data_IF_104548970620
#
_entry.id   IF_104548970620
#
_cell.length_a   1.000
_cell.length_b   1.000
_cell.length_c   1.000
_cell.angle_alpha   90.00
_cell.angle_beta   90.00
_cell.angle_gamma   90.00
#
_symmetry.space_group_name_H-M   'P 1'
#
loop_
_entity.id
_entity.type
_entity.pdbx_description
1 polymer ?
#
# COMPACT_ATOMS: atom_id res chain seq x y z
N UNK A 1 -34.15 5.32 -15.22
CA UNK A 1 -33.27 5.83 -14.29
C UNK A 1 -31.86 5.56 -14.67
N UNK A 2 -30.94 6.95 -14.30
CA UNK A 2 -29.66 6.82 -15.10
C UNK A 2 -28.54 6.53 -14.25
N UNK A 3 -28.05 5.55 -14.97
CA UNK A 3 -26.82 4.82 -14.03
C UNK A 3 -26.20 5.68 -13.26
N UNK A 4 -25.85 6.38 -13.78
CA UNK A 4 -24.62 7.53 -12.70
C UNK A 4 -24.97 8.63 -12.69
N UNK A 5 -25.49 9.24 -11.22
CA UNK A 5 -25.72 10.54 -11.10
C UNK A 5 -24.81 10.98 -9.92
N UNK A 6 -24.68 12.82 -10.36
CA UNK A 6 -23.53 13.46 -9.65
C UNK A 6 -24.77 14.14 -9.10
N UNK A 7 -23.99 14.87 -7.23
CA UNK A 7 -24.30 15.38 -6.00
C UNK A 7 -23.58 16.60 -6.16
N UNK A 8 -24.11 17.58 -6.55
CA UNK A 8 -23.13 19.36 -6.79
C UNK A 8 -23.07 19.57 -4.87
N UNK A 9 -23.57 19.01 -4.14
CA UNK A 9 -24.18 19.55 -2.64
C UNK A 9 -22.76 18.84 -1.90
N UNK A 10 -22.60 17.43 -2.40
CA UNK A 10 -21.17 16.25 -1.97
C UNK A 10 -20.36 16.24 -2.96
N UNK A 11 -20.29 16.62 -3.93
CA UNK A 11 -19.36 16.84 -4.82
C UNK A 11 -18.98 14.97 -5.52
N UNK A 12 -19.67 14.17 -4.76
CA UNK A 12 -19.64 12.87 -5.10
C UNK A 12 -20.78 12.26 -6.37
N UNK A 13 -19.75 11.18 -6.87
CA UNK A 13 -20.33 10.60 -8.18
C UNK A 13 -21.51 9.16 -7.50
N UNK A 14 -22.73 8.73 -7.92
CA UNK A 14 -23.48 7.64 -7.52
C UNK A 14 -23.34 6.70 -8.35
N UNK A 15 -23.26 5.52 -8.42
CA UNK A 15 -23.64 4.64 -9.20
C UNK A 15 -25.17 3.87 -8.90
N UNK A 16 -25.85 3.27 -9.97
CA UNK A 16 -27.23 2.52 -9.33
C UNK A 16 -26.83 0.95 -9.63
N UNK A 17 -26.47 0.71 -8.24
CA UNK A 17 -26.82 -1.01 -7.91
C UNK A 17 -27.94 -1.42 -6.95
N UNK A 18 -28.64 -2.68 -7.94
CA UNK A 18 -30.03 -2.65 -7.15
C UNK A 18 -31.24 -1.62 -7.09
N UNK A 19 -31.63 -1.55 -6.64
CA UNK A 19 -32.53 -0.27 -5.97
C UNK A 19 -31.60 1.01 -5.18
N UNK A 20 -30.60 0.76 -4.95
CA UNK A 20 -29.93 2.14 -4.68
C UNK A 20 -29.38 2.71 -5.40
N UNK A 21 -28.72 3.90 -4.78
CA UNK A 21 -27.59 4.86 -5.65
C UNK A 21 -26.30 4.72 -4.43
N UNK A 22 -25.07 4.20 -4.94
CA UNK A 22 -24.62 3.83 -3.95
C UNK A 22 -22.89 5.04 -4.10
N UNK A 23 -22.69 5.71 -3.64
CA UNK A 23 -21.47 6.45 -3.97
C UNK A 23 -20.15 5.91 -4.64
N UNK A 24 -20.03 6.57 -5.70
CA UNK A 24 -18.27 5.94 -6.08
C UNK A 24 -17.35 6.62 -5.63
N UNK A 25 -17.07 5.43 -3.96
CA UNK A 25 -15.69 5.90 -3.52
C UNK A 25 -14.53 5.35 -4.06
N UNK A 26 -13.77 6.08 -5.18
CA UNK A 26 -12.60 6.15 -5.46
C UNK A 26 -11.40 5.67 -4.55
N UNK A 27 -10.88 4.50 -4.46
CA UNK A 27 -9.84 3.95 -3.87
C UNK A 27 -8.88 4.84 -4.04
N UNK A 28 -8.69 5.79 -3.18
CA UNK A 28 -7.47 6.78 -3.26
C UNK A 28 -6.40 5.04 -3.11
N UNK A 29 -5.94 4.96 -4.72
CA UNK A 29 -4.84 4.14 -5.28
C UNK A 29 -3.60 5.16 -4.44
N UNK A 30 -3.22 4.92 -3.49
CA UNK A 30 -2.07 5.06 -2.76
C UNK A 30 -1.10 4.26 -3.87
N UNK A 31 -0.43 4.85 -4.71
CA UNK A 31 0.36 3.45 -5.91
C UNK A 31 0.97 2.40 -4.96
N UNK A 32 0.58 1.18 -4.53
CA UNK A 32 0.70 0.32 -4.11
C UNK A 32 2.17 0.36 -4.48
N UNK A 33 3.35 0.67 -4.18
CA UNK A 33 4.78 0.62 -4.70
C UNK A 33 5.01 -0.93 -4.37
N UNK A 34 5.33 -1.74 -5.75
CA UNK A 34 5.55 -2.98 -5.43
C UNK A 34 6.53 -3.65 -4.58
N UNK A 35 6.34 -4.17 -3.29
CA UNK A 35 7.58 -4.43 -2.78
C UNK A 35 8.38 -5.20 -3.17
N UNK A 36 9.54 -5.09 -3.58
CA UNK A 36 10.15 -6.22 -3.84
C UNK A 36 10.55 -7.28 -2.90
N UNK A 37 11.30 -8.04 -3.49
CA UNK A 37 11.66 -9.76 -2.90
C UNK A 37 12.20 -9.01 -1.55
N UNK A 38 13.03 -8.35 -0.91
CA UNK A 38 13.37 -8.16 0.00
C UNK A 38 12.38 -7.61 1.38
N UNK A 39 11.94 -6.99 1.03
CA UNK A 39 10.62 -6.16 1.00
C UNK A 39 9.19 -7.50 1.54
N UNK A 40 9.07 -8.37 0.92
CA UNK A 40 8.29 -9.51 0.95
C UNK A 40 8.84 -10.52 2.11
N UNK A 41 10.25 -11.16 1.56
CA UNK A 41 10.69 -11.60 3.20
C UNK A 41 10.65 -11.16 4.38
N UNK A 42 10.78 -9.54 4.38
CA UNK A 42 11.35 -9.43 5.98
C UNK A 42 9.88 -9.15 6.61
N UNK A 43 8.78 -8.82 5.79
CA UNK A 43 7.09 -9.06 6.14
C UNK A 43 7.04 -10.04 6.64
N UNK A 44 7.45 -11.31 5.71
CA UNK A 44 7.36 -12.20 6.98
C UNK A 44 7.75 -12.61 8.24
N UNK A 45 9.08 -12.30 7.94
CA UNK A 45 9.97 -12.35 9.15
C UNK A 45 9.08 -11.59 10.70
N UNK A 46 8.45 -10.55 10.49
CA UNK A 46 7.58 -9.72 10.98
C UNK A 46 7.12 -9.84 11.45
N UNK A 47 6.27 -10.80 10.74
CA UNK A 47 4.32 -11.72 11.34
C UNK A 47 5.22 -12.59 11.99
N UNK A 48 6.20 -13.14 11.76
CA UNK A 48 6.20 -14.93 12.25
C UNK A 48 6.97 -14.26 13.65
N UNK A 49 8.34 -13.07 13.85
CA UNK A 49 9.46 -13.01 15.07
C UNK A 49 8.77 -11.96 15.63
N UNK A 50 7.84 -11.03 15.20
CA UNK A 50 8.01 -9.62 15.51
C UNK A 50 6.60 -8.99 15.57
N UNK A 51 5.50 -9.85 16.03
CA UNK A 51 3.96 -9.42 15.84
C UNK A 51 3.89 -8.15 16.66
N UNK A 52 3.94 -7.80 17.54
CA UNK A 52 4.05 -6.30 18.12
C UNK A 52 4.15 -4.99 17.22
N UNK A 53 5.10 -5.37 16.47
CA UNK A 53 5.81 -4.01 15.62
C UNK A 53 5.28 -4.20 14.22
N UNK A 54 4.71 -5.64 13.86
CA UNK A 54 3.92 -5.90 12.25
C UNK A 54 2.28 -5.07 13.02
N UNK A 55 1.78 -5.28 14.11
CA UNK A 55 0.45 -4.70 13.97
C UNK A 55 0.62 -3.19 14.61
N UNK A 56 1.63 -2.83 15.11
CA UNK A 56 1.88 -1.42 15.45
C UNK A 56 2.16 -0.52 13.93
N UNK A 57 3.15 -1.12 13.01
CA UNK A 57 2.96 -0.68 11.70
C UNK A 57 1.60 -0.85 11.47
N UNK A 58 1.29 -1.59 10.79
CA UNK A 58 -0.56 -1.93 10.28
C UNK A 58 -1.19 -0.33 10.69
N UNK A 59 -1.75 -0.39 12.23
CA UNK A 59 -2.52 0.58 13.04
C UNK A 59 -2.18 1.68 12.66
N UNK A 60 -1.00 1.88 12.20
CA UNK A 60 -0.19 3.23 11.82
C UNK A 60 0.11 4.13 10.38
N UNK A 61 -0.57 2.84 9.44
CA UNK A 61 -0.43 2.65 8.48
C UNK A 61 0.94 3.13 7.59
N UNK A 62 2.20 3.10 8.46
CA UNK A 62 3.39 2.97 8.07
C UNK A 62 3.91 1.98 7.57
N UNK A 63 3.22 0.82 7.08
CA UNK A 63 4.00 -0.73 6.77
C UNK A 63 4.83 -0.47 5.49
N UNK A 64 3.75 -0.02 4.66
CA UNK A 64 4.35 0.10 3.43
C UNK A 64 5.46 1.14 2.93
N UNK A 65 5.52 2.28 3.33
CA UNK A 65 6.53 3.20 3.42
C UNK A 65 8.14 2.36 4.17
N UNK A 66 7.81 1.61 5.33
CA UNK A 66 8.70 0.95 5.73
C UNK A 66 9.50 -0.08 5.20
N UNK A 67 8.88 -0.88 4.39
CA UNK A 67 9.00 -1.87 3.55
C UNK A 67 9.78 -1.23 2.53
N UNK A 68 9.27 -0.73 1.80
CA UNK A 68 9.90 0.09 0.76
C UNK A 68 11.13 1.05 0.77
N UNK A 69 11.08 1.65 2.18
CA UNK A 69 12.95 1.94 2.43
C UNK A 69 13.68 0.93 3.30
N UNK A 70 13.07 -0.27 3.85
CA UNK A 70 14.09 -1.49 3.40
C UNK A 70 14.66 -1.91 2.65
N UNK A 71 14.06 -1.95 1.31
CA UNK A 71 14.02 -2.33 0.41
C UNK A 71 14.97 -1.57 -0.47
N UNK A 72 14.80 -0.47 -0.61
CA UNK A 72 15.84 0.52 -0.98
C UNK A 72 17.44 0.03 -0.14
N UNK A 73 17.30 -0.12 1.38
CA UNK A 73 18.14 0.28 1.61
C UNK A 73 19.37 -1.45 1.85
N UNK A 74 18.56 -2.82 1.64
CA UNK A 74 18.97 -3.89 1.18
C UNK A 74 19.97 -3.75 -0.18
N UNK A 75 18.86 -2.97 -0.93
CA UNK A 75 19.47 -3.05 -2.37
C UNK A 75 21.04 -2.30 -2.54
N UNK A 76 20.86 -0.94 -2.27
CA UNK A 76 21.96 -0.25 -2.33
C UNK A 76 23.60 -1.05 -0.98
N UNK A 77 23.24 -1.48 -0.33
CA UNK A 77 24.21 -1.86 0.55
C UNK A 77 24.54 -3.26 -0.42
N UNK A 78 23.88 -4.04 -1.41
CA UNK A 78 24.32 -4.86 -2.23
C UNK A 78 24.85 -4.64 -3.42
N UNK A 79 24.43 -3.47 -3.63
CA UNK A 79 25.14 -2.94 -5.06
C UNK A 79 26.37 -2.05 -4.48
N UNK A 80 26.72 -1.86 -3.20
CA UNK A 80 28.02 -1.13 -2.88
C UNK A 80 28.70 -2.47 -2.67
N UNK A 81 28.57 -3.37 -2.18
CA UNK A 81 29.58 -4.71 -2.08
C UNK A 81 30.01 -5.12 -3.37
N UNK A 82 29.14 -5.19 -4.12
CA UNK A 82 29.53 -5.87 -5.42
C UNK A 82 29.97 -4.81 -6.11
N UNK A 83 30.00 -3.21 -6.21
CA UNK A 83 31.11 -1.99 -6.92
C UNK A 83 32.51 -2.60 -6.01
N UNK A 84 32.76 -2.36 -4.74
CA UNK A 84 33.70 -2.74 -4.03
C UNK A 84 34.51 -4.02 -4.60
N UNK A 85 34.30 -4.87 -5.52
CA UNK A 85 34.57 -6.15 -5.58
C UNK A 85 35.24 -6.17 -6.69
N UNK A 86 34.83 -4.96 -8.16
CA UNK A 86 35.18 -4.62 -9.08
C UNK A 86 36.90 -3.50 -9.02
#
# INVERSE_FOLDING_TARGET
MDKYIYDDKNGLWYELQGDYYIPCLGLLTEKEKPIGLWGQRHLHYLKEHKRLIYINLMTSDRLNEYLVLLAGTASRTLNALVCFRK
#
